data_IF_073815965164
#
_entry.id   IF_073815965164
#
_cell.length_a   1.000
_cell.length_b   1.000
_cell.length_c   1.000
_cell.angle_alpha   90.00
_cell.angle_beta   90.00
_cell.angle_gamma   90.00
#
_symmetry.space_group_name_H-M   'P 1'
#
loop_
_entity.id
_entity.type
_entity.pdbx_description
1 polymer ?
#
# COMPACT_ATOMS: atom_id res chain seq x y z
N UNK A 1 8.89 -22.70 1.57
CA UNK A 1 8.58 -22.08 0.22
C UNK A 1 8.40 -20.18 0.90
N UNK A 2 8.86 -19.70 -0.03
CA UNK A 2 8.54 -17.77 -0.41
C UNK A 2 7.73 -17.75 -0.94
N UNK A 3 6.65 -16.99 -1.27
CA UNK A 3 5.96 -16.27 -2.07
C UNK A 3 6.37 -14.97 -1.87
N UNK A 4 6.26 -14.49 -2.92
CA UNK A 4 5.93 -12.96 -3.12
C UNK A 4 4.72 -11.93 -3.87
N UNK A 5 4.12 -11.41 -3.43
CA UNK A 5 3.14 -11.22 -4.02
C UNK A 5 2.80 -9.31 -3.78
N UNK A 6 2.22 -8.76 -4.78
CA UNK A 6 2.13 -7.57 -5.52
C UNK A 6 0.78 -7.29 -5.57
N UNK A 7 0.30 -6.13 -4.47
CA UNK A 7 -1.01 -5.69 -4.45
C UNK A 7 -0.81 -4.31 -5.04
N UNK A 8 -1.65 -4.35 -5.95
CA UNK A 8 -2.03 -2.77 -6.61
C UNK A 8 -2.89 -1.85 -5.62
N UNK A 9 -2.32 -0.60 -5.48
CA UNK A 9 -3.44 0.37 -5.31
C UNK A 9 -4.88 0.48 -5.03
N UNK A 10 -5.38 0.04 -6.36
CA UNK A 10 -6.88 0.13 -6.38
C UNK A 10 -7.49 -1.18 -5.59
N UNK A 11 -7.24 -1.99 -5.59
CA UNK A 11 -7.39 -3.54 -5.13
C UNK A 11 -7.27 -3.54 -3.38
N UNK A 12 -6.24 -2.41 -2.87
CA UNK A 12 -6.65 -1.71 -1.02
C UNK A 12 -7.79 -1.29 -1.12
N UNK A 13 -8.19 -0.62 -1.81
CA UNK A 13 -9.42 0.79 -1.78
C UNK A 13 -11.07 0.13 -1.84
N UNK A 14 -10.76 -1.48 -2.86
CA UNK A 14 -12.32 -2.01 -3.11
C UNK A 14 -12.47 -3.27 -1.70
N UNK A 15 -13.84 -3.08 -1.53
CA UNK A 15 -14.17 -3.97 -0.55
C UNK A 15 -14.07 -5.40 -0.70
N UNK A 16 -13.39 -5.87 -1.99
CA UNK A 16 -12.46 -7.49 -2.35
C UNK A 16 -11.55 -7.52 -1.45
N UNK A 17 -11.08 -6.19 -1.06
CA UNK A 17 -9.62 -6.74 -0.28
C UNK A 17 -9.14 -7.55 0.71
N UNK A 18 -10.33 -7.56 1.42
CA UNK A 18 -10.70 -8.18 2.86
C UNK A 18 -10.57 -9.69 2.26
N UNK A 19 -11.53 -10.62 1.79
CA UNK A 19 -11.31 -11.90 1.14
C UNK A 19 -9.98 -12.37 0.71
N UNK A 20 -9.27 -11.37 0.28
CA UNK A 20 -8.19 -11.63 -0.74
C UNK A 20 -6.98 -11.27 0.60
N UNK A 21 -6.86 -10.78 1.33
CA UNK A 21 -6.56 -11.00 2.64
C UNK A 21 -6.07 -12.34 3.46
N UNK A 22 -8.04 -12.56 3.31
CA UNK A 22 -8.20 -13.73 4.21
C UNK A 22 -6.99 -15.18 3.23
N UNK A 23 -7.32 -15.03 1.86
CA UNK A 23 -6.59 -15.89 0.95
C UNK A 23 -5.24 -15.83 1.09
N UNK A 24 -4.73 -14.79 1.33
CA UNK A 24 -3.21 -14.41 1.72
C UNK A 24 -2.72 -15.05 3.10
N UNK A 25 -3.57 -14.72 3.95
CA UNK A 25 -2.96 -15.31 5.44
C UNK A 25 -2.78 -16.68 5.34
N UNK A 26 -3.64 -17.41 4.45
CA UNK A 26 -4.04 -19.15 4.46
C UNK A 26 -2.68 -19.50 3.74
N UNK A 27 -1.24 -18.78 2.53
CA UNK A 27 -0.72 -19.36 2.31
C UNK A 27 0.22 -20.26 3.15
N UNK A 28 0.53 -20.90 2.46
CA UNK A 28 1.95 -21.76 3.92
C UNK A 28 3.16 -21.44 3.03
N UNK A 29 4.22 -21.12 4.20
CA UNK A 29 5.21 -20.47 4.02
C UNK A 29 5.67 -19.34 4.42
N UNK A 30 6.45 -18.54 4.18
CA UNK A 30 7.01 -17.25 4.14
C UNK A 30 6.03 -16.33 3.11
N UNK A 31 5.72 -14.91 3.60
CA UNK A 31 4.80 -14.38 2.58
C UNK A 31 5.81 -13.21 2.78
N UNK A 32 5.92 -12.33 1.60
CA UNK A 32 6.22 -11.34 1.53
C UNK A 32 5.26 -10.32 0.66
N UNK A 33 5.05 -9.46 1.09
CA UNK A 33 3.83 -8.58 0.19
C UNK A 33 3.84 -7.33 0.26
N UNK A 34 4.30 -6.97 -1.43
CA UNK A 34 4.38 -5.72 -1.82
C UNK A 34 3.17 -4.54 -2.13
N UNK A 35 3.23 -3.65 -1.62
CA UNK A 35 2.08 -2.67 -2.11
C UNK A 35 2.31 -1.43 -2.56
N UNK A 36 1.24 -1.06 -3.47
CA UNK A 36 1.41 0.17 -4.20
C UNK A 36 1.23 1.69 -3.29
N UNK A 37 0.14 2.18 -3.87
CA UNK A 37 -0.67 3.60 -3.09
C UNK A 37 -0.95 4.59 -3.92
N UNK A 38 -0.61 4.23 -5.25
CA UNK A 38 -0.54 6.04 -6.21
C UNK A 38 -2.22 6.45 -5.43
N UNK A 39 -3.18 6.13 -5.84
CA UNK A 39 -4.62 6.66 -5.24
C UNK A 39 -4.63 7.08 -4.01
N UNK A 40 -4.00 6.97 -2.61
CA UNK A 40 -3.81 7.00 -1.70
C UNK A 40 -2.86 8.90 -1.10
N UNK A 41 -1.98 8.38 -2.57
CA UNK A 41 -0.87 9.55 -2.60
C UNK A 41 -1.54 11.10 -2.96
N UNK A 42 -2.41 10.55 -4.46
CA UNK A 42 -2.81 11.66 -4.67
C UNK A 42 -4.54 12.12 -4.10
N UNK A 43 -4.83 11.16 -3.37
CA UNK A 43 -5.61 11.92 -2.48
C UNK A 43 -5.06 12.57 -1.01
N UNK A 44 -4.09 12.33 -0.68
CA UNK A 44 -3.44 12.65 0.61
C UNK A 44 -2.48 14.31 0.01
N UNK A 45 -2.25 14.41 -1.10
CA UNK A 45 -1.76 15.68 -1.67
C UNK A 45 -2.68 16.24 -2.04
N UNK A 46 -3.38 16.38 -2.54
CA UNK A 46 -4.77 17.15 -2.56
C UNK A 46 -6.06 17.67 -1.41
N UNK A 47 -5.07 16.99 -0.58
CA UNK A 47 -5.70 17.75 0.59
C UNK A 47 -5.10 18.39 1.29
N UNK A 48 -3.55 18.20 1.11
CA UNK A 48 -2.10 19.12 1.49
C UNK A 48 -2.76 20.29 0.67
N UNK A 49 -3.51 20.33 -0.39
CA UNK A 49 -3.12 21.21 -1.14
C UNK A 49 -1.72 21.52 -2.28
N UNK A 50 -1.08 19.97 -2.56
CA UNK A 50 -0.07 20.13 -3.31
C UNK A 50 -0.73 19.67 -4.19
N UNK A 51 0.03 20.39 -5.79
CA UNK A 51 -0.33 19.86 -6.87
C UNK A 51 0.78 18.64 -7.15
N UNK A 52 -0.38 17.87 -7.63
CA UNK A 52 0.80 16.56 -8.28
C UNK A 52 1.37 16.74 -10.03
N UNK A 53 2.34 16.66 -9.76
CA UNK A 53 3.37 16.67 -11.28
C UNK A 53 3.46 15.42 -12.33
N UNK A 54 3.50 14.96 -13.31
CA UNK A 54 3.56 13.60 -13.95
C UNK A 54 4.61 14.24 -15.04
N UNK A 55 5.49 13.00 -15.43
CA UNK A 55 5.97 13.03 -16.69
C UNK A 55 6.29 11.69 -17.43
N UNK A 56 6.13 11.61 -18.40
CA UNK A 56 5.24 10.27 -19.42
C UNK A 56 4.69 9.22 -18.27
N UNK A 57 3.84 9.62 -17.65
CA UNK A 57 3.43 8.97 -16.84
C UNK A 57 3.63 7.98 -15.58
N UNK A 58 4.94 8.86 -14.79
CA UNK A 58 5.05 8.66 -13.78
C UNK A 58 5.62 10.56 -12.83
N UNK A 59 4.63 10.07 -11.58
CA UNK A 59 4.62 11.13 -10.47
C UNK A 59 6.38 11.33 -10.07
N UNK A 60 6.30 12.73 -10.90
CA UNK A 60 7.67 13.73 -10.14
C UNK A 60 7.62 13.89 -8.42
N UNK A 61 8.21 13.26 -7.94
CA UNK A 61 8.34 12.75 -6.36
C UNK A 61 9.63 13.40 -6.25
N UNK A 62 9.54 14.79 -5.01
CA UNK A 62 10.57 15.66 -4.87
C UNK A 62 9.93 16.63 -3.90
N UNK A 63 10.75 17.21 -2.99
CA UNK A 63 10.34 17.98 -1.80
C UNK A 63 9.21 17.71 -0.87
N UNK A 64 8.25 18.36 -1.01
CA UNK A 64 6.94 18.13 -0.25
C UNK A 64 6.35 16.71 -0.36
N UNK A 65 6.12 16.31 -1.72
CA UNK A 65 5.37 15.37 -2.30
C UNK A 65 6.44 14.31 -1.80
N UNK A 66 7.75 14.44 -1.80
CA UNK A 66 8.71 13.03 -1.88
C UNK A 66 8.28 12.84 -0.22
N UNK A 67 8.39 13.77 0.68
CA UNK A 67 7.47 13.35 2.41
C UNK A 67 6.68 12.81 2.24
N UNK A 68 5.53 13.38 1.63
CA UNK A 68 3.78 13.24 1.92
C UNK A 68 4.09 11.26 1.25
N UNK A 69 4.90 11.02 0.50
CA UNK A 69 4.72 10.19 -0.55
C UNK A 69 5.14 8.89 0.60
N UNK A 70 6.54 9.32 1.09
CA UNK A 70 6.79 8.45 2.13
C UNK A 70 5.90 8.37 3.66
N UNK A 71 5.07 9.39 3.92
CA UNK A 71 4.49 9.58 4.95
C UNK A 71 2.99 8.24 4.26
N UNK A 72 2.65 8.64 3.18
CA UNK A 72 1.56 7.36 3.15
C UNK A 72 1.30 6.26 2.62
N UNK A 73 2.91 5.98 2.13
CA UNK A 73 3.18 4.36 1.79
C UNK A 73 3.66 3.83 2.60
N UNK A 74 4.81 4.66 4.20
CA UNK A 74 5.34 3.58 5.03
C UNK A 74 4.62 3.68 6.14
N UNK A 75 3.82 4.86 6.38
CA UNK A 75 3.20 4.70 7.04
C UNK A 75 1.66 4.35 6.89
N UNK A 76 0.87 5.34 6.25
CA UNK A 76 -0.92 5.12 6.46
C UNK A 76 -1.21 3.36 5.47
N UNK A 77 -0.68 3.20 4.23
CA UNK A 77 -0.50 1.76 3.21
C UNK A 77 -0.31 1.03 4.05
N UNK A 78 1.01 1.20 4.12
CA UNK A 78 1.55 0.29 5.10
C UNK A 78 1.02 -0.80 5.75
N UNK A 79 0.80 -0.34 6.58
CA UNK A 79 0.52 -0.66 8.06
C UNK A 79 -1.57 -0.77 8.24
N UNK A 80 -2.12 -0.82 6.89
CA UNK A 80 -3.01 -0.90 6.68
C UNK A 80 -2.88 -2.32 6.00
N UNK A 81 -1.85 -2.62 5.58
CA UNK A 81 -1.64 -4.08 5.01
C UNK A 81 -0.88 -5.08 6.35
N UNK A 82 -0.70 -4.25 6.76
CA UNK A 82 -0.35 -5.09 8.12
C UNK A 82 -1.33 -5.53 9.05
N UNK A 83 -2.37 -4.69 9.56
CA UNK A 83 -3.74 -4.59 10.06
C UNK A 83 -4.07 -5.60 9.64
N UNK A 84 -4.72 -5.58 8.37
CA UNK A 84 -5.43 -6.66 7.33
C UNK A 84 -4.90 -7.73 7.37
N UNK A 85 -3.86 -7.92 7.21
CA UNK A 85 -3.35 -9.35 7.42
C UNK A 85 -3.03 -10.34 8.68
N UNK A 86 -3.06 -9.16 9.99
CA UNK A 86 -2.88 -9.86 11.16
C UNK A 86 -4.42 -9.89 11.87
N UNK A 87 -5.43 -8.95 11.49
CA UNK A 87 -6.37 -9.04 11.26
C UNK A 87 -6.92 -10.59 10.86
N UNK A 88 -6.33 -11.11 9.57
CA UNK A 88 -6.54 -12.19 9.13
C UNK A 88 -6.07 -13.72 9.44
N UNK A 89 -5.42 -13.27 10.72
CA UNK A 89 -4.78 -14.39 11.46
C UNK A 89 -2.74 -14.76 10.92
N UNK A 90 -2.67 -13.59 10.85
CA UNK A 90 -1.22 -14.08 9.95
C UNK A 90 -0.67 -12.63 10.57
N UNK A 91 0.01 -12.69 11.75
CA UNK A 91 0.91 -11.74 12.11
C UNK A 91 2.01 -11.12 10.80
N UNK A 92 2.16 -9.88 11.25
CA UNK A 92 3.09 -9.19 10.36
C UNK A 92 3.66 -8.01 10.58
N UNK A 93 4.90 -7.56 9.92
CA UNK A 93 5.64 -6.54 10.08
C UNK A 93 5.54 -6.07 8.69
N UNK A 94 5.37 -4.58 9.28
CA UNK A 94 5.81 -3.72 7.66
C UNK A 94 7.14 -2.67 8.13
N UNK A 95 7.85 -2.69 6.62
CA UNK A 95 9.06 -2.16 6.32
C UNK A 95 8.80 -0.92 5.19
#
# INVERSE_FOLDING_TARGET
MLTVVKIGGAWLESGAGENAFRALAKLSGDLVVVHGGGHEISRWLNRAGIEAEWVDGLRVTRGDTLQLTVMVLSGWVNKRVVESLSRAGRPSVGI
#
